data_IF_710705134094
#
_entry.id   IF_710705134094
#
_cell.length_a   1.000
_cell.length_b   1.000
_cell.length_c   1.000
_cell.angle_alpha   90.00
_cell.angle_beta   90.00
_cell.angle_gamma   90.00
#
_symmetry.space_group_name_H-M   'P 1'
#
loop_
_entity.id
_entity.type
_entity.pdbx_description
1 polymer ?
#
# COMPACT_ATOMS: atom_id res chain seq x y z
N UNK A 1 21.35 2.77 -2.03
CA UNK A 1 19.84 2.40 -3.14
C UNK A 1 19.13 3.66 -2.15
N UNK A 2 18.50 3.40 -1.22
CA UNK A 2 17.86 3.92 -0.17
C UNK A 2 17.90 5.81 -0.39
N UNK A 3 19.24 6.81 0.03
CA UNK A 3 19.74 7.98 -0.36
C UNK A 3 19.06 8.23 -1.58
N UNK A 4 19.47 7.59 -2.97
CA UNK A 4 18.99 7.59 -4.12
C UNK A 4 17.38 7.94 -4.03
N UNK A 5 16.37 7.47 -3.14
CA UNK A 5 15.15 7.24 -3.23
C UNK A 5 14.85 8.60 -2.44
N UNK A 6 15.67 8.85 -1.41
CA UNK A 6 15.20 10.26 -0.50
C UNK A 6 15.08 11.57 -1.25
N UNK A 7 16.33 11.57 -2.12
CA UNK A 7 16.71 12.56 -3.14
C UNK A 7 15.51 12.64 -3.71
N UNK A 8 15.13 11.59 -4.93
CA UNK A 8 14.48 11.41 -5.83
C UNK A 8 12.88 12.13 -5.38
N UNK A 9 12.25 11.87 -4.05
CA UNK A 9 11.24 11.99 -3.29
C UNK A 9 11.28 13.50 -2.66
N UNK A 10 12.51 13.96 -2.70
CA UNK A 10 12.80 15.24 -2.11
C UNK A 10 12.60 16.32 -3.25
N UNK A 11 13.29 16.29 -4.31
CA UNK A 11 13.06 16.78 -5.74
C UNK A 11 11.99 16.36 -6.39
N UNK A 12 10.94 15.67 -6.11
CA UNK A 12 9.16 15.61 -6.64
C UNK A 12 8.75 16.48 -6.06
N UNK A 13 8.98 16.87 -4.59
CA UNK A 13 8.13 18.21 -4.94
C UNK A 13 6.93 17.31 -3.73
N UNK A 14 7.12 16.47 -3.24
CA UNK A 14 6.43 15.52 -2.06
C UNK A 14 6.60 15.35 -0.81
N UNK A 15 5.70 15.98 0.31
CA UNK A 15 5.66 16.05 1.55
C UNK A 15 5.48 14.28 2.06
N UNK A 16 6.48 13.41 2.98
CA UNK A 16 6.26 12.27 3.13
C UNK A 16 6.18 12.29 4.62
N UNK A 17 5.31 12.02 5.26
CA UNK A 17 5.16 11.27 7.41
C UNK A 17 6.09 9.75 6.81
N UNK A 18 7.45 9.92 6.48
CA UNK A 18 8.12 8.85 6.66
C UNK A 18 8.18 8.00 8.68
N UNK A 19 7.51 7.49 8.99
CA UNK A 19 7.98 7.66 10.36
C UNK A 19 9.61 6.66 11.13
N UNK A 20 10.03 6.95 11.71
CA UNK A 20 11.39 6.08 11.64
C UNK A 20 11.09 4.16 11.92
N UNK A 21 11.64 3.57 11.60
CA UNK A 21 11.47 2.02 11.40
C UNK A 21 11.90 1.65 13.04
N UNK A 22 12.77 2.05 13.57
CA UNK A 22 13.03 1.89 15.19
C UNK A 22 12.29 2.22 16.16
N UNK A 23 11.18 3.10 15.73
CA UNK A 23 9.78 3.40 16.47
C UNK A 23 8.45 2.87 16.62
N UNK A 24 8.60 2.46 14.68
CA UNK A 24 7.59 1.70 14.26
C UNK A 24 8.13 0.18 13.50
N UNK A 25 9.10 -0.47 14.02
CA UNK A 25 9.39 -1.89 13.31
C UNK A 25 8.34 -2.21 12.57
N UNK A 26 7.20 -2.64 13.32
CA UNK A 26 5.88 -3.32 12.44
C UNK A 26 5.82 -3.31 10.79
N UNK A 27 6.43 -1.51 10.39
CA UNK A 27 6.16 -1.24 9.15
C UNK A 27 6.97 -1.98 8.13
N UNK A 28 8.32 -2.88 8.59
CA UNK A 28 8.86 -3.65 7.86
C UNK A 28 8.35 -4.54 7.42
N UNK A 29 7.23 -5.38 7.94
CA UNK A 29 7.00 -6.72 7.75
C UNK A 29 5.13 -6.30 8.18
N UNK A 30 4.69 -5.89 6.98
CA UNK A 30 2.66 -5.65 7.15
C UNK A 30 2.28 -5.71 5.46
N UNK A 31 0.79 -5.06 6.10
CA UNK A 31 -0.18 -5.05 4.75
C UNK A 31 -0.24 -3.61 4.44
N UNK A 32 0.08 -3.28 3.72
CA UNK A 32 0.31 -2.08 3.60
C UNK A 32 -1.73 -1.47 2.72
N UNK A 33 -2.80 -1.33 3.63
CA UNK A 33 -3.84 -0.71 2.80
C UNK A 33 -3.91 0.75 2.39
N UNK A 34 -3.95 1.15 1.24
CA UNK A 34 -3.67 2.41 0.87
C UNK A 34 -5.08 2.86 -0.07
N UNK A 35 -5.61 3.73 0.49
CA UNK A 35 -6.83 4.80 -0.07
C UNK A 35 -6.89 6.15 0.17
N UNK A 36 -7.23 6.77 -0.77
CA UNK A 36 -7.56 6.60 -2.04
C UNK A 36 -6.79 6.19 -3.66
N UNK A 37 -7.03 5.14 -4.17
CA UNK A 37 -6.45 5.01 -5.36
C UNK A 37 -7.38 5.85 -6.38
N UNK A 38 -6.50 6.81 -7.08
CA UNK A 38 -7.07 7.91 -7.90
C UNK A 38 -6.04 7.42 -9.55
N UNK A 39 -4.94 7.09 -9.43
CA UNK A 39 -3.55 7.11 -10.62
C UNK A 39 -2.77 5.91 -10.57
N UNK A 40 -2.25 5.63 -11.62
CA UNK A 40 -1.12 4.63 -12.34
C UNK A 40 -0.16 4.97 -11.30
N UNK A 41 0.55 6.29 -11.12
CA UNK A 41 1.17 7.23 -10.63
C UNK A 41 1.07 6.84 -9.22
N UNK A 42 -0.39 6.45 -8.84
CA UNK A 42 0.03 6.00 -6.80
C UNK A 42 1.21 4.95 -6.94
N UNK A 43 1.11 3.97 -7.42
CA UNK A 43 2.65 3.25 -7.40
C UNK A 43 3.51 3.31 -7.33
N UNK A 44 3.95 4.22 -7.91
CA UNK A 44 5.51 4.50 -8.44
C UNK A 44 5.83 5.51 -7.84
N UNK A 45 4.74 6.61 -6.70
CA UNK A 45 4.87 7.61 -5.45
C UNK A 45 4.64 6.49 -4.38
N UNK A 46 4.30 5.80 -4.19
CA UNK A 46 4.04 4.75 -2.82
C UNK A 46 4.98 3.66 -2.64
N UNK A 47 5.85 3.29 -4.00
CA UNK A 47 6.59 2.77 -3.62
C UNK A 47 8.19 3.35 -3.72
N UNK A 48 8.21 4.83 -4.26
CA UNK A 48 9.39 5.75 -4.01
C UNK A 48 9.47 5.66 -2.79
N UNK A 49 8.32 5.93 -1.53
CA UNK A 49 7.94 6.15 -0.04
C UNK A 49 8.61 4.97 0.77
N UNK A 50 8.13 3.86 0.15
CA UNK A 50 8.47 2.84 0.66
C UNK A 50 9.90 2.61 0.62
N UNK A 51 10.79 3.11 -0.21
CA UNK A 51 12.36 2.66 -0.55
C UNK A 51 12.55 3.96 0.26
N UNK A 52 12.47 4.71 0.90
CA UNK A 52 12.62 5.79 1.20
C UNK A 52 12.57 5.78 2.64
N UNK A 53 12.05 4.94 3.16
CA UNK A 53 11.83 4.34 4.36
C UNK A 53 12.42 3.42 4.66
N UNK A 54 13.10 2.83 4.08
CA UNK A 54 13.99 1.53 3.90
C UNK A 54 13.49 0.09 3.86
N UNK A 55 11.94 -0.17 3.13
CA UNK A 55 11.10 -0.82 3.48
C UNK A 55 11.10 -1.43 2.16
N UNK A 56 10.94 -2.72 1.37
CA UNK A 56 10.67 -3.30 0.37
C UNK A 56 9.39 -3.98 -0.22
N UNK A 57 8.53 -2.87 -0.84
CA UNK A 57 7.42 -3.03 -0.95
C UNK A 57 7.08 -4.26 -2.41
N UNK A 58 5.98 -4.77 -1.93
CA UNK A 58 5.64 -6.00 -3.24
C UNK A 58 4.08 -5.55 -3.55
N UNK A 59 3.78 -4.80 -4.88
CA UNK A 59 2.71 -4.27 -5.46
C UNK A 59 2.07 -5.03 -6.10
N UNK A 60 0.78 -5.90 -6.05
CA UNK A 60 -0.25 -6.31 -6.95
C UNK A 60 -0.47 -5.92 -8.27
N UNK A 61 0.22 -5.77 -9.40
CA UNK A 61 -0.37 -5.38 -10.71
C UNK A 61 -0.79 -5.85 -11.69
N UNK A 62 -1.74 -5.64 -12.70
CA UNK A 62 -1.90 -6.66 -13.60
C UNK A 62 -0.90 -6.73 -14.65
N UNK A 63 -1.15 -8.20 -14.54
CA UNK A 63 0.10 -8.63 -16.13
C UNK A 63 0.79 -7.69 -16.96
N UNK A 64 -0.53 -7.08 -17.64
CA UNK A 64 -0.71 -6.65 -18.62
C UNK A 64 -0.01 -5.11 -18.95
N UNK A 65 0.74 -4.48 -17.45
CA UNK A 65 1.72 -3.51 -17.19
C UNK A 65 2.84 -4.21 -17.50
N UNK A 66 3.17 -5.10 -17.81
CA UNK A 66 4.45 -6.06 -17.74
C UNK A 66 5.11 -6.21 -19.24
N UNK A 67 5.39 -5.21 -20.10
CA UNK A 67 5.70 -5.52 -21.24
C UNK A 67 7.13 -5.72 -21.53
N UNK A 68 7.83 -5.39 -22.41
CA UNK A 68 9.49 -5.89 -22.92
C UNK A 68 10.08 -4.86 -22.10
N UNK A 69 9.92 -3.43 -22.77
CA UNK A 69 10.40 -2.26 -22.01
C UNK A 69 10.13 -2.13 -20.34
N UNK A 70 8.76 -2.13 -20.01
CA UNK A 70 8.40 -1.40 -18.50
C UNK A 70 8.73 -2.57 -17.51
N UNK A 71 8.92 -4.08 -18.10
CA UNK A 71 9.28 -4.85 -16.86
C UNK A 71 10.22 -4.96 -15.84
N UNK A 72 11.23 -4.61 -16.33
CA UNK A 72 12.55 -4.62 -15.14
C UNK A 72 12.30 -3.71 -14.85
N UNK A 73 12.02 -2.19 -15.16
CA UNK A 73 11.61 -0.92 -13.81
C UNK A 73 10.57 -1.58 -13.42
N UNK A 74 9.33 -1.87 -13.22
CA UNK A 74 8.25 -2.22 -12.95
C UNK A 74 8.97 -3.18 -11.77
N UNK A 75 9.63 -4.38 -12.05
CA UNK A 75 10.17 -5.02 -10.96
C UNK A 75 10.66 -5.03 -9.86
N UNK A 76 12.00 -3.41 -10.38
CA UNK A 76 12.78 -2.93 -9.73
C UNK A 76 12.28 -2.21 -8.89
N UNK A 77 10.92 -1.47 -9.15
CA UNK A 77 10.06 -0.82 -8.21
C UNK A 77 9.21 -1.51 -7.03
N UNK A 78 9.38 -3.19 -7.21
CA UNK A 78 8.48 -3.96 -6.35
C UNK A 78 7.38 -4.60 -7.18
N UNK A 79 6.42 -4.07 -8.13
CA UNK A 79 6.02 -4.30 -8.82
C UNK A 79 5.80 -5.76 -8.96
N UNK A 80 4.65 -6.99 -8.44
CA UNK A 80 4.74 -8.10 -8.76
C UNK A 80 3.75 -8.31 -10.24
N UNK A 81 3.95 -8.99 -11.05
CA UNK A 81 2.62 -9.07 -12.24
C UNK A 81 1.13 -10.25 -11.78
N UNK A 82 0.23 -10.23 -11.87
CA UNK A 82 -0.36 -11.07 -11.24
C UNK A 82 -1.71 -11.16 -12.08
N UNK A 83 -1.84 -12.51 -12.89
CA UNK A 83 -3.23 -12.76 -13.54
C UNK A 83 -4.74 -12.45 -12.63
N UNK A 84 -5.22 -11.44 -13.09
CA UNK A 84 -6.59 -11.30 -12.32
C UNK A 84 -7.81 -12.08 -12.94
N UNK A 85 -7.27 -12.45 -14.51
CA UNK A 85 -8.69 -13.07 -14.98
C UNK A 85 -8.51 -14.62 -14.57
N UNK A 86 -7.80 -15.36 -14.15
CA UNK A 86 -7.65 -16.73 -13.42
C UNK A 86 -8.60 -16.78 -12.08
N UNK A 87 -9.49 -17.59 -11.86
CA UNK A 87 -9.92 -17.43 -10.52
C UNK A 87 -9.52 -18.33 -9.85
N UNK A 88 -8.68 -18.95 -10.39
CA UNK A 88 -7.63 -19.80 -9.40
C UNK A 88 -6.63 -19.29 -9.52
N UNK A 89 -6.06 -18.21 -9.34
CA UNK A 89 -5.00 -16.80 -9.49
C UNK A 89 -4.93 -17.08 -7.81
N UNK A 90 -4.57 -17.79 -6.70
CA UNK A 90 -4.52 -17.44 -5.71
C UNK A 90 -3.41 -16.38 -5.19
N UNK A 91 -4.19 -14.79 -5.33
CA UNK A 91 -3.23 -13.63 -5.14
C UNK A 91 -3.19 -13.48 -3.55
N UNK A 92 -3.93 -14.07 -3.04
CA UNK A 92 -3.86 -13.98 -1.56
C UNK A 92 -2.88 -14.71 -1.02
N UNK A 93 -2.75 -16.39 -1.48
CA UNK A 93 -1.86 -17.39 -1.25
C UNK A 93 -0.49 -16.96 -1.95
N UNK A 94 -0.60 -16.78 -3.05
CA UNK A 94 1.30 -15.84 -3.23
C UNK A 94 1.53 -14.62 -2.88
N UNK A 95 0.39 -14.11 -2.34
CA UNK A 95 0.92 -12.92 -1.24
C UNK A 95 1.44 -12.74 0.12
N UNK A 96 0.90 -14.04 0.86
CA UNK A 96 1.17 -14.73 2.30
C UNK A 96 2.48 -14.81 1.87
N UNK A 97 2.26 -15.89 0.66
CA UNK A 97 3.94 -16.49 0.28
C UNK A 97 5.23 -15.69 0.51
N UNK A 98 5.04 -14.60 -0.05
CA UNK A 98 6.19 -13.33 -0.17
C UNK A 98 6.01 -13.01 0.93
N UNK A 99 5.28 -12.78 1.96
CA UNK A 99 5.50 -12.31 3.50
C UNK A 99 6.12 -13.46 3.72
N UNK A 100 5.98 -14.84 4.18
CA UNK A 100 6.17 -15.92 4.85
C UNK A 100 7.74 -15.94 4.40
N UNK A 101 8.19 -15.63 3.09
CA UNK A 101 9.77 -15.90 2.70
C UNK A 101 10.97 -14.80 3.11
N UNK A 102 9.84 -13.60 3.49
CA UNK A 102 10.98 -12.15 3.50
C UNK A 102 10.66 -11.66 4.92
N UNK A 103 10.97 -11.43 5.93
CA UNK A 103 10.90 -11.08 6.97
C UNK A 103 10.90 -9.11 6.64
N UNK A 104 11.25 -8.66 5.83
CA UNK A 104 11.42 -7.08 5.35
C UNK A 104 10.69 -6.80 4.22
N UNK A 105 9.67 -7.28 4.11
CA UNK A 105 8.95 -7.21 2.43
C UNK A 105 7.36 -7.04 3.71
N UNK A 106 6.92 -5.82 2.77
CA UNK A 106 5.33 -5.23 2.80
C UNK A 106 4.44 -5.59 1.67
N UNK A 107 3.46 -6.01 1.66
CA UNK A 107 2.60 -6.44 0.51
C UNK A 107 1.64 -4.89 0.37
N UNK A 108 1.76 -4.61 -0.11
CA UNK A 108 0.80 -3.13 -0.41
C UNK A 108 -0.30 -3.26 -1.75
N UNK A 109 -1.95 -2.57 -1.14
CA UNK A 109 -2.68 -3.20 -1.90
C UNK A 109 -4.23 -2.08 -1.63
N UNK A 110 -4.56 -1.75 -2.81
CA UNK A 110 -5.80 -0.97 -2.09
C UNK A 110 -6.98 -1.47 -2.70
N UNK A 111 -7.39 -1.27 -1.21
CA UNK A 111 -8.87 -1.91 -0.67
C UNK A 111 -9.90 -1.88 -2.08
N UNK A 112 -10.28 -0.60 -2.16
CA UNK A 112 -10.85 -0.60 -3.49
C UNK A 112 -11.19 -1.68 -4.73
N UNK A 113 -9.45 -1.96 -4.76
CA UNK A 113 -9.45 -3.01 -6.24
C UNK A 113 -9.90 -1.98 -7.36
N UNK A 114 -10.25 -0.37 -7.63
CA UNK A 114 -10.87 0.02 -8.60
C UNK A 114 -10.06 1.36 -8.49
N UNK A 115 -10.47 2.05 -9.48
CA UNK A 115 -9.98 4.02 -9.46
C UNK A 115 -11.90 4.74 -9.57
N UNK A 116 -12.70 3.87 -9.45
CA UNK A 116 -13.86 3.93 -8.88
C UNK A 116 -14.41 4.26 -7.72
N UNK A 117 -15.06 5.62 -7.09
CA UNK A 117 -15.40 5.06 -5.34
C UNK A 117 -16.63 3.65 -5.59
N UNK A 118 -16.79 3.26 -4.74
CA UNK A 118 -16.82 1.94 -3.75
C UNK A 118 -17.02 2.42 -2.89
N UNK A 119 -18.39 1.33 -2.42
CA UNK A 119 -19.65 1.89 -1.35
C UNK A 119 -18.81 0.87 -0.61
N UNK A 120 -17.64 -0.78 -0.96
CA UNK A 120 -17.55 -1.51 0.04
C UNK A 120 -16.24 -1.90 0.00
N UNK A 121 -14.95 -2.17 0.49
CA UNK A 121 -13.52 -2.07 0.45
C UNK A 121 -13.56 -4.10 0.06
N UNK A 122 -12.41 -4.25 -0.69
CA UNK A 122 -12.29 -5.64 -0.78
C UNK A 122 -11.58 -6.56 0.07
N UNK A 123 -11.94 -7.33 0.80
CA UNK A 123 -11.44 -8.29 1.68
C UNK A 123 -10.02 -9.01 1.81
N UNK A 124 -9.13 -9.02 0.84
CA UNK A 124 -8.02 -9.54 0.49
C UNK A 124 -7.05 -9.06 1.10
N UNK A 125 -7.08 -7.74 1.64
CA UNK A 125 -6.03 -7.22 2.40
C UNK A 125 -5.49 -7.82 3.74
N UNK A 126 -7.05 -8.10 4.39
CA UNK A 126 -7.34 -8.71 5.60
C UNK A 126 -7.71 -9.85 5.52
N UNK A 127 -7.79 -10.64 4.66
CA UNK A 127 -7.19 -11.97 4.80
C UNK A 127 -5.78 -12.59 4.45
N UNK A 128 -5.26 -11.46 3.82
CA UNK A 128 -3.63 -11.75 3.70
C UNK A 128 -2.85 -11.24 5.34
N UNK A 129 -3.54 -10.91 5.50
CA UNK A 129 -2.69 -10.21 6.74
C UNK A 129 -3.25 -11.08 7.54
N UNK A 130 -4.34 -11.83 7.93
CA UNK A 130 -4.83 -12.61 8.74
C UNK A 130 -3.79 -14.29 8.91
N UNK A 131 -3.59 -14.58 7.26
CA UNK A 131 -3.31 -15.94 6.89
C UNK A 131 -1.58 -15.89 7.21
N UNK A 132 -0.80 -14.50 6.73
CA UNK A 132 0.08 -14.63 7.47
C UNK A 132 0.78 -13.87 8.59
N UNK A 133 -0.28 -13.77 9.92
CA UNK A 133 0.18 -13.50 10.96
C UNK A 133 0.66 -11.93 11.14
N UNK A 134 0.67 -11.24 10.40
CA UNK A 134 1.17 -9.88 10.11
C UNK A 134 0.16 -8.56 10.33
N UNK A 135 0.63 -7.74 10.57
CA UNK A 135 -0.18 -6.10 10.87
C UNK A 135 -0.33 -5.79 10.12
N UNK A 136 -1.72 -4.90 10.14
CA UNK A 136 -2.28 -4.17 8.64
C UNK A 136 -1.53 -2.58 8.85
N UNK A 137 -1.00 -1.75 8.71
CA UNK A 137 -1.01 -0.41 8.03
C UNK A 137 -1.65 0.33 7.39
N UNK A 138 -2.59 1.67 7.59
CA UNK A 138 -3.04 2.15 6.57
C UNK A 138 -2.19 2.95 5.85
N UNK A 139 -2.18 3.20 4.74
CA UNK A 139 -1.50 4.35 3.86
C UNK A 139 -2.47 5.00 3.11
N UNK A 140 -1.34 6.78 3.03
CA UNK A 140 -2.59 7.77 2.15
C UNK A 140 -1.73 8.26 1.34
N UNK A 141 -2.73 8.69 0.81
CA UNK A 141 -1.57 9.74 -0.83
C UNK A 141 -2.43 11.20 -1.04
N UNK A 142 -2.50 11.93 -0.97
CA UNK A 142 -2.95 13.21 -1.21
C UNK A 142 -2.16 13.86 -2.59
N UNK A 143 -2.47 13.62 -3.56
CA UNK A 143 -1.64 14.10 -5.04
C UNK A 143 -2.25 15.95 -4.82
N UNK A 144 -2.95 16.56 -4.83
CA UNK A 144 -3.39 17.63 -4.50
C UNK A 144 -2.20 18.59 -3.56
N UNK A 145 -2.22 18.04 -2.21
CA UNK A 145 -1.32 18.44 -1.59
C UNK A 145 0.08 18.44 -1.71
N UNK A 146 0.58 17.32 -2.28
CA UNK A 146 1.77 16.02 -2.54
C UNK A 146 2.21 15.51 -1.27
N UNK A 147 1.58 15.36 -0.80
CA UNK A 147 1.16 14.69 0.94
C UNK A 147 1.10 13.22 0.98
N UNK A 148 1.62 12.29 1.27
CA UNK A 148 1.60 10.78 1.72
C UNK A 148 2.22 10.62 3.10
N UNK A 149 1.96 9.58 3.39
CA UNK A 149 2.36 8.83 4.52
C UNK A 149 1.77 7.89 5.14
N UNK A 150 2.08 6.79 6.38
CA UNK A 150 1.21 6.27 7.27
C UNK A 150 0.52 6.99 8.44
N UNK A 151 -0.70 5.74 8.20
CA UNK A 151 -1.50 6.25 9.45
C UNK A 151 -1.65 5.40 10.42
N UNK A 152 -2.38 5.05 10.81
CA UNK A 152 -2.70 4.08 12.25
C UNK A 152 -2.31 2.57 11.67
N UNK A 153 -1.65 1.96 12.66
CA UNK A 153 -1.32 0.13 12.66
C UNK A 153 -2.42 -0.67 12.83
N UNK A 154 -2.84 -1.41 12.83
CA UNK A 154 -3.74 -2.64 13.38
C UNK A 154 -2.99 -3.97 13.21
N UNK A 155 -2.34 -3.75 15.65
CA UNK A 155 -1.52 -4.97 15.57
C UNK A 155 -2.39 -6.39 15.57
N UNK A 156 -3.57 -5.88 16.13
CA UNK A 156 -4.25 -7.42 16.70
C UNK A 156 -5.25 -7.58 15.58
N UNK A 157 -4.87 -8.68 14.67
CA UNK A 157 -5.87 -9.63 13.75
C UNK A 157 -6.91 -9.90 14.36
N UNK A 158 -8.00 -9.61 15.78
CA UNK A 158 -8.76 -10.29 16.13
C UNK A 158 -10.18 -10.80 15.21
N UNK A 159 -10.86 -11.43 14.61
CA UNK A 159 -11.85 -12.11 14.22
C UNK A 159 -13.30 -11.20 13.85
N UNK A 160 -13.79 -11.23 12.50
CA UNK A 160 -14.71 -10.41 11.58
C UNK A 160 -14.99 -8.89 11.79
N UNK A 161 -14.93 -8.67 13.87
CA UNK A 161 -15.41 -7.40 14.20
C UNK A 161 -14.23 -6.12 13.71
N UNK A 162 -13.00 -6.46 13.72
CA UNK A 162 -11.73 -5.96 13.46
C UNK A 162 -12.14 -5.40 12.03
N UNK A 163 -12.39 -6.61 11.17
CA UNK A 163 -12.43 -6.13 9.92
C UNK A 163 -13.46 -4.69 9.75
N UNK A 164 -14.34 -4.54 10.39
CA UNK A 164 -15.44 -3.38 10.03
C UNK A 164 -14.38 -1.94 10.61
N UNK A 165 -13.68 -2.37 11.93
CA UNK A 165 -13.13 -1.43 12.75
C UNK A 165 -12.31 -0.63 11.43
N UNK A 166 -11.29 -2.09 10.80
CA UNK A 166 -10.19 -1.23 9.33
C UNK A 166 -10.87 -0.52 8.51
N UNK A 167 -12.24 -1.18 7.96
CA UNK A 167 -12.99 -0.49 7.09
C UNK A 167 -13.83 0.91 7.71
N UNK A 168 -13.57 1.01 8.87
CA UNK A 168 -14.36 2.68 9.66
C UNK A 168 -12.89 3.11 9.44
N UNK A 169 -12.14 3.18 9.64
CA UNK A 169 -10.95 3.95 10.13
C UNK A 169 -10.30 3.91 8.60
N UNK A 170 -9.85 3.35 7.48
CA UNK A 170 -10.20 3.94 6.05
C UNK A 170 -10.95 4.95 5.53
N UNK A 171 -12.12 4.36 6.12
CA UNK A 171 -13.07 5.65 5.23
C UNK A 171 -13.14 6.76 6.16
N UNK A 172 -12.90 6.86 7.15
CA UNK A 172 -12.48 7.99 8.20
C UNK A 172 -11.32 8.73 7.19
N UNK A 173 -9.94 7.93 7.18
CA UNK A 173 -8.57 8.51 6.51
C UNK A 173 -9.65 9.34 5.72
N UNK A 174 -9.66 8.99 4.29
CA UNK A 174 -10.52 9.45 3.25
C UNK A 174 -11.30 10.69 3.34
N UNK A 175 -12.41 10.43 4.42
CA UNK A 175 -12.94 11.52 4.46
C UNK A 175 -12.42 12.53 5.15
N UNK A 176 -11.35 12.45 6.44
CA UNK A 176 -10.45 14.14 6.64
C UNK A 176 -9.59 14.32 5.65
N UNK A 177 -9.32 13.31 4.63
CA UNK A 177 -8.57 13.97 3.59
C UNK A 177 -8.82 14.67 2.33
N UNK A 178 -10.28 14.20 2.45
CA UNK A 178 -11.60 15.10 1.51
C UNK A 178 -12.34 16.21 2.25
N UNK A 179 -12.54 16.27 3.31
CA UNK A 179 -12.88 17.39 4.14
C UNK A 179 -11.59 18.79 4.16
N UNK A 180 -10.71 18.26 4.39
CA UNK A 180 -9.21 19.08 4.25
C UNK A 180 -8.90 19.69 3.27
N UNK A 181 -9.53 19.58 2.10
CA UNK A 181 -9.44 19.67 0.96
C UNK A 181 -10.66 20.81 0.67
N UNK A 182 -11.67 20.89 0.98
CA UNK A 182 -12.79 21.61 1.32
C UNK A 182 -12.68 22.82 1.72
N UNK A 183 -12.20 22.96 2.76
CA UNK A 183 -11.32 23.90 3.55
C UNK A 183 -10.97 25.01 3.38
N UNK A 184 -10.03 24.54 2.15
CA UNK A 184 -8.81 25.26 1.36
C UNK A 184 -9.32 25.76 0.60
N UNK A 185 -10.25 25.90 -0.56
CA UNK A 185 -10.42 25.75 -1.42
C UNK A 185 -11.46 27.44 -0.98
#
# INVERSE_FOLDING_TARGET
MRKIWILLVKLSGWHFEIPDLKDRPELRHCVVAVAPHTAFADYIVGAAVLFAAGVRPKILVKKEFFNFFTRRLLLHLGLVPVDRGNRHNDLVEKAVEMLKNDDNVCIVITPEATRKPVKRFKRGFYEIATKAGVPIALGFMDFKRKHAGYGPTILELVPLHVEQQVQKQIVRQIVVLETATIQES
#
